data_IF_812963301725
#
_entry.id   IF_812963301725
#
_cell.length_a   1.000
_cell.length_b   1.000
_cell.length_c   1.000
_cell.angle_alpha   90.00
_cell.angle_beta   90.00
_cell.angle_gamma   90.00
#
_symmetry.space_group_name_H-M   'P 1'
#
loop_
_entity.id
_entity.type
_entity.pdbx_description
1 polymer ?
#
# COMPACT_ATOMS: atom_id res chain seq x y z
N UNK A 1 -1.42 -19.08 -11.54
CA UNK A 1 -0.27 -17.56 -10.76
C UNK A 1 -1.18 -16.48 -10.93
N UNK A 2 -2.85 -16.10 -10.98
CA UNK A 2 -3.68 -15.43 -10.16
C UNK A 2 -3.90 -15.51 -9.02
N UNK A 3 -3.62 -16.97 -8.88
CA UNK A 3 -4.31 -17.03 -7.30
C UNK A 3 -3.05 -16.39 -5.90
N UNK A 4 -1.96 -16.89 -6.61
CA UNK A 4 -0.60 -16.37 -5.76
C UNK A 4 -0.57 -14.91 -5.45
N UNK A 5 -0.69 -14.43 -6.47
CA UNK A 5 -1.56 -13.10 -6.37
C UNK A 5 -2.52 -12.45 -4.97
N UNK A 6 -3.09 -13.50 -5.33
CA UNK A 6 -4.37 -12.79 -4.07
C UNK A 6 -3.87 -13.35 -2.74
N UNK A 7 -2.92 -14.20 -2.70
CA UNK A 7 -2.45 -14.91 -1.29
C UNK A 7 -1.67 -14.13 -0.94
N UNK A 8 -0.61 -13.58 -2.19
CA UNK A 8 0.30 -12.02 -1.42
C UNK A 8 -0.34 -11.16 -0.93
N UNK A 9 -1.24 -10.59 -1.84
CA UNK A 9 -2.61 -9.60 -1.51
C UNK A 9 -2.78 -10.03 -0.01
N UNK A 10 -3.44 -10.68 0.41
CA UNK A 10 -4.11 -10.93 1.67
C UNK A 10 -3.09 -11.10 2.97
N UNK A 11 -1.89 -12.16 2.71
CA UNK A 11 -0.99 -11.88 3.82
C UNK A 11 -0.17 -10.60 3.79
N UNK A 12 -0.10 -9.53 2.98
CA UNK A 12 0.45 -8.26 3.27
C UNK A 12 -0.75 -7.50 3.72
N UNK A 13 -2.20 -7.38 3.42
CA UNK A 13 -3.16 -6.77 4.16
C UNK A 13 -3.49 -7.12 5.21
N UNK A 14 -3.61 -8.62 5.91
CA UNK A 14 -3.33 -8.91 7.42
C UNK A 14 -2.49 -8.61 7.99
N UNK A 15 -1.11 -8.03 7.65
CA UNK A 15 0.21 -7.69 8.22
C UNK A 15 -0.33 -6.32 8.64
N UNK A 16 -0.34 -5.55 7.52
CA UNK A 16 -0.71 -4.12 7.83
C UNK A 16 -1.47 -3.53 9.40
N UNK A 17 -3.02 -4.75 9.30
CA UNK A 17 -4.45 -4.45 9.58
C UNK A 17 -3.78 -5.20 11.20
N UNK A 18 -2.85 -6.15 11.30
CA UNK A 18 -1.74 -6.80 12.54
C UNK A 18 -1.13 -5.44 13.06
N UNK A 19 -0.50 -4.75 12.41
CA UNK A 19 0.27 -3.60 12.90
C UNK A 19 -0.37 -2.46 13.08
N UNK A 20 -1.63 -2.13 12.97
CA UNK A 20 -2.81 -1.18 13.60
C UNK A 20 -3.32 -1.95 14.87
N UNK A 21 -3.14 -2.89 15.20
CA UNK A 21 -3.85 -3.18 16.81
C UNK A 21 -5.09 -4.37 16.65
N UNK A 22 -5.29 -4.35 15.36
CA UNK A 22 -6.71 -4.89 14.93
C UNK A 22 -6.19 -6.30 14.38
N UNK A 23 -7.43 -7.31 14.91
CA UNK A 23 -6.75 -8.97 14.41
C UNK A 23 -8.28 -9.36 13.86
N UNK A 24 -7.45 -9.54 12.46
CA UNK A 24 -8.87 -10.59 11.20
C UNK A 24 -7.85 -11.78 11.06
N UNK A 25 -8.78 -13.04 10.72
CA UNK A 25 -8.02 -14.00 10.38
C UNK A 25 -7.82 -13.94 8.73
N UNK A 26 -6.40 -14.32 8.77
CA UNK A 26 -6.00 -14.81 6.97
C UNK A 26 -6.93 -14.73 6.14
N UNK A 27 -7.99 -16.31 6.52
CA UNK A 27 -8.82 -16.63 6.03
C UNK A 27 -9.91 -15.45 5.64
N UNK A 28 -10.30 -14.83 6.64
CA UNK A 28 -10.99 -13.54 5.95
C UNK A 28 -10.73 -12.91 5.31
N UNK A 29 -9.22 -12.27 5.76
CA UNK A 29 -9.11 -11.49 4.42
C UNK A 29 -8.50 -11.72 2.94
N UNK A 30 -8.45 -13.32 2.94
CA UNK A 30 -8.82 -13.91 1.48
C UNK A 30 -9.91 -13.92 0.87
N UNK A 31 -10.93 -13.89 1.91
CA UNK A 31 -12.50 -13.98 1.31
C UNK A 31 -12.98 -12.76 1.17
N UNK A 32 -12.18 -11.53 1.86
CA UNK A 32 -12.68 -10.25 1.45
C UNK A 32 -12.61 -9.91 0.08
N UNK A 33 -11.03 -9.96 0.13
CA UNK A 33 -10.09 -9.66 -1.43
C UNK A 33 -10.58 -10.88 -2.52
N UNK A 34 -10.74 -11.53 -2.50
CA UNK A 34 -11.99 -12.35 -3.37
C UNK A 34 -12.83 -12.10 -3.79
N UNK A 35 -13.87 -11.66 -3.04
CA UNK A 35 -14.89 -10.67 -2.99
C UNK A 35 -14.94 -9.73 -3.50
N UNK A 36 -13.91 -8.52 -3.55
CA UNK A 36 -13.90 -7.53 -4.30
C UNK A 36 -13.15 -6.91 -5.11
N UNK A 37 -12.14 -8.71 -5.65
CA UNK A 37 -11.34 -8.81 -6.57
C UNK A 37 -12.11 -8.65 -7.90
N UNK A 38 -13.19 -8.64 -8.59
CA UNK A 38 -14.07 -8.31 -9.53
C UNK A 38 -14.63 -7.12 -9.57
N UNK A 39 -14.61 -6.24 -8.62
CA UNK A 39 -14.96 -5.13 -8.68
C UNK A 39 -13.59 -4.88 -8.72
N UNK A 40 -12.91 -4.44 -7.93
CA UNK A 40 -11.64 -3.73 -7.96
C UNK A 40 -10.76 -4.21 -9.59
N UNK A 41 -10.85 -5.34 -10.34
CA UNK A 41 -10.54 -4.94 -11.54
C UNK A 41 -11.14 -4.39 -12.60
N UNK A 42 -12.53 -4.39 -12.67
CA UNK A 42 -13.28 -3.24 -13.50
C UNK A 42 -13.09 -1.86 -12.91
N UNK A 43 -12.72 -1.41 -11.41
CA UNK A 43 -12.91 -0.34 -11.42
C UNK A 43 -11.43 0.72 -11.79
N UNK A 44 -11.51 2.40 -12.18
CA UNK A 44 -10.58 2.59 -12.57
C UNK A 44 -9.53 2.92 -10.82
N UNK A 45 -8.29 2.90 -11.47
CA UNK A 45 -7.18 2.61 -10.78
C UNK A 45 -7.64 1.62 -9.44
N UNK A 46 -8.09 0.59 -9.79
CA UNK A 46 -8.14 -0.45 -8.29
C UNK A 46 -9.50 0.47 -7.01
N UNK A 47 -9.70 1.21 -7.24
CA UNK A 47 -10.82 2.38 -6.42
C UNK A 47 -11.67 1.14 -5.95
N UNK A 48 -11.74 0.15 -6.35
CA UNK A 48 -12.37 -1.23 -5.80
C UNK A 48 -12.13 -1.31 -5.14
N UNK A 49 -10.93 -1.79 -4.28
CA UNK A 49 -10.34 -1.95 -3.11
C UNK A 49 -10.67 -1.41 -1.75
N UNK A 50 -11.28 0.12 -1.83
CA UNK A 50 -12.23 0.76 -1.18
C UNK A 50 -13.20 0.10 -0.39
N UNK A 51 -14.03 -0.75 -1.40
CA UNK A 51 -14.31 -1.63 -0.80
C UNK A 51 -14.22 -2.75 0.82
N UNK A 52 -12.93 -2.66 0.67
CA UNK A 52 -12.16 -3.56 2.22
C UNK A 52 -12.71 -2.60 3.36
N UNK A 53 -12.70 -1.29 3.47
CA UNK A 53 -13.01 -0.55 4.55
C UNK A 53 -14.64 -0.50 4.90
N UNK A 54 -15.53 -1.00 3.69
CA UNK A 54 -17.11 -1.04 4.10
C UNK A 54 -16.85 -2.78 4.40
N UNK A 55 -16.36 -3.67 3.96
CA UNK A 55 -16.43 -4.82 4.40
C UNK A 55 -16.14 -4.82 6.34
N UNK A 56 -14.99 -4.23 6.69
CA UNK A 56 -14.34 -4.36 8.32
C UNK A 56 -15.59 -3.02 8.87
N UNK A 57 -16.77 -2.19 8.00
CA UNK A 57 -16.95 -0.69 9.14
C UNK A 57 -17.32 -1.07 10.13
N UNK A 58 -18.48 -2.59 10.65
CA UNK A 58 -18.67 -2.91 12.23
C UNK A 58 -17.33 -2.91 13.14
N UNK A 59 -16.33 -3.17 12.95
CA UNK A 59 -15.11 -3.81 13.61
C UNK A 59 -14.07 -2.89 13.74
N UNK A 60 -13.63 -1.91 12.83
CA UNK A 60 -12.77 -1.42 12.86
C UNK A 60 -13.63 0.08 11.65
N UNK A 61 -12.66 1.27 12.44
CA UNK A 61 -12.95 2.68 11.83
C UNK A 61 -12.93 2.64 10.08
N UNK A 62 -13.84 3.08 9.35
CA UNK A 62 -13.92 2.73 8.29
C UNK A 62 -12.34 3.86 7.39
N UNK A 63 -12.18 4.60 8.03
CA UNK A 63 -11.24 5.61 7.77
C UNK A 63 -9.77 5.08 8.18
N UNK A 64 -9.86 4.40 9.22
CA UNK A 64 -8.57 3.38 9.54
C UNK A 64 -8.11 2.31 8.21
N UNK A 65 -9.40 1.71 8.04
CA UNK A 65 -9.14 0.93 6.72
C UNK A 65 -8.95 1.10 6.09
N UNK A 66 -9.77 2.39 5.32
CA UNK A 66 -9.00 3.26 4.09
C UNK A 66 -7.43 3.58 4.07
N UNK A 67 -7.49 3.76 5.42
CA UNK A 67 -5.93 4.01 5.43
C UNK A 67 -4.86 2.94 4.92
N UNK A 68 -5.41 1.43 5.05
CA UNK A 68 -4.31 0.37 5.13
C UNK A 68 -4.24 0.49 3.85
N UNK A 69 -5.54 0.77 3.29
CA UNK A 69 -5.17 0.72 1.79
C UNK A 69 -4.51 1.45 0.71
N UNK A 70 -4.27 2.53 1.41
CA UNK A 70 -3.08 4.06 1.08
C UNK A 70 -2.25 3.18 1.22
N UNK A 71 -2.47 2.92 2.30
CA UNK A 71 -0.58 2.65 2.43
C UNK A 71 -0.27 1.79 1.40
N UNK A 72 -0.78 0.27 1.45
CA UNK A 72 -0.55 -0.25 0.33
C UNK A 72 -0.28 -0.02 -1.17
N UNK A 73 -1.05 1.16 -1.32
CA UNK A 73 -1.00 1.77 -2.97
C UNK A 73 0.34 2.63 -2.71
N UNK A 74 1.00 3.56 -1.61
CA UNK A 74 1.98 4.01 -0.89
C UNK A 74 3.27 3.47 -1.38
N UNK A 75 2.78 2.29 -0.93
CA UNK A 75 4.05 0.77 -0.95
C UNK A 75 4.15 0.24 -2.15
N UNK A 76 3.15 0.03 -3.24
CA UNK A 76 3.17 -0.19 -4.45
C UNK A 76 3.96 0.63 -5.48
N UNK A 77 3.70 1.51 -4.90
CA UNK A 77 4.89 2.92 -6.00
C UNK A 77 5.94 2.80 -5.78
N UNK A 78 6.28 3.05 -4.26
CA UNK A 78 7.55 3.12 -4.07
C UNK A 78 8.26 1.66 -5.03
N UNK A 79 7.79 0.48 -4.65
CA UNK A 79 8.59 -0.76 -5.40
C UNK A 79 8.33 -0.46 -7.14
N UNK A 80 7.75 -0.03 -7.70
CA UNK A 80 7.36 0.24 -9.09
C UNK A 80 8.80 1.45 -9.30
N UNK A 81 8.54 2.48 -8.74
CA UNK A 81 9.56 3.41 -8.57
C UNK A 81 10.79 2.93 -8.61
N UNK A 82 10.88 2.01 -8.01
CA UNK A 82 12.26 1.48 -7.42
C UNK A 82 12.82 0.61 -8.86
N UNK A 83 12.04 -0.02 -9.12
CA UNK A 83 12.16 -1.26 -10.45
C UNK A 83 12.15 -0.19 -11.69
N UNK A 84 11.59 0.92 -11.66
CA UNK A 84 11.70 2.09 -12.62
C UNK A 84 12.73 2.49 -12.69
N UNK A 85 13.29 2.79 -11.18
CA UNK A 85 15.05 3.55 -11.53
C UNK A 85 16.09 2.92 -11.95
N UNK A 86 16.04 1.45 -11.63
CA UNK A 86 16.91 0.59 -11.31
C UNK A 86 16.96 -0.23 -13.29
N UNK A 87 15.69 -0.70 -13.61
CA UNK A 87 15.55 -0.24 -14.67
C UNK A 87 16.07 0.71 -15.96
N UNK A 88 15.47 2.03 -15.78
CA UNK A 88 16.04 3.06 -16.10
C UNK A 88 17.96 3.44 -16.26
N UNK A 89 18.55 3.41 -15.14
CA UNK A 89 19.98 3.19 -15.15
C UNK A 89 20.59 1.90 -15.70
N UNK A 90 19.54 0.58 -16.16
CA UNK A 90 20.58 -0.25 -16.77
C UNK A 90 20.36 -0.53 -18.02
N UNK A 91 19.22 0.52 -18.34
CA UNK A 91 18.55 0.86 -19.93
C UNK A 91 19.15 2.05 -20.31
N UNK A 92 20.08 2.71 -19.88
CA UNK A 92 20.61 4.06 -20.21
C UNK A 92 19.23 4.78 -20.62
N UNK A 93 18.13 4.58 -19.26
CA UNK A 93 16.93 5.74 -20.35
C UNK A 93 17.08 6.81 -18.94
N UNK A 94 17.29 7.91 -19.43
CA UNK A 94 17.66 9.12 -18.37
C UNK A 94 16.22 9.55 -18.05
N UNK A 95 15.35 9.92 -19.14
CA UNK A 95 13.88 10.03 -18.30
C UNK A 95 13.09 9.22 -17.42
N UNK A 96 13.21 7.95 -17.54
CA UNK A 96 12.80 7.05 -17.09
C UNK A 96 13.53 7.12 -15.40
N UNK A 97 14.80 7.50 -15.59
CA UNK A 97 15.40 7.22 -14.00
C UNK A 97 15.06 8.79 -13.58
N UNK A 98 15.07 9.82 -14.12
CA UNK A 98 14.53 11.30 -13.68
C UNK A 98 13.59 11.20 -13.13
N UNK A 99 12.71 10.84 -13.81
CA UNK A 99 10.86 10.65 -13.38
C UNK A 99 10.42 9.74 -12.06
N UNK A 100 11.21 8.50 -12.26
CA UNK A 100 11.17 7.75 -10.87
C UNK A 100 11.50 8.18 -9.91
N UNK A 101 13.13 8.82 -9.78
CA UNK A 101 13.54 9.45 -8.47
C UNK A 101 13.03 10.35 -8.41
N UNK A 102 12.30 11.35 -9.15
CA UNK A 102 11.60 12.36 -8.56
C UNK A 102 10.43 11.99 -7.77
N UNK A 103 9.62 10.79 -8.13
CA UNK A 103 8.33 9.93 -7.52
C UNK A 103 8.95 9.44 -6.13
N UNK A 104 10.09 8.80 -6.00
CA UNK A 104 10.69 8.46 -4.82
C UNK A 104 11.43 9.40 -3.65
N UNK A 105 11.84 10.90 -3.92
CA UNK A 105 12.11 11.60 -3.07
C UNK A 105 10.48 12.65 -3.29
N UNK A 106 10.11 12.51 -3.32
CA UNK A 106 8.16 12.96 -3.27
C UNK A 106 7.38 12.40 -2.56
N UNK A 107 7.59 11.12 -2.33
CA UNK A 107 6.88 9.83 -1.45
C UNK A 107 7.71 10.21 -0.40
N UNK A 108 9.20 10.19 -0.13
CA UNK A 108 9.84 10.12 1.18
C UNK A 108 9.45 11.51 1.59
N UNK A 109 9.25 12.71 0.75
CA UNK A 109 8.60 14.18 1.76
C UNK A 109 7.90 14.13 2.11
N UNK A 110 6.53 13.72 1.31
CA UNK A 110 5.34 12.95 1.96
C UNK A 110 5.25 12.53 3.14
N UNK A 111 6.30 11.23 3.48
CA UNK A 111 5.97 11.07 4.50
C UNK A 111 7.26 11.39 5.65
N UNK A 112 8.15 12.21 5.59
CA UNK A 112 9.25 13.43 6.57
C UNK A 112 7.86 14.07 6.47
N UNK A 113 7.12 15.07 6.26
CA UNK A 113 6.62 15.74 6.26
C UNK A 113 4.76 15.30 7.50
N UNK A 114 4.94 14.13 6.76
CA UNK A 114 3.47 13.55 8.01
C UNK A 114 4.19 13.77 9.22
N UNK A 115 5.45 12.61 9.65
CA UNK A 115 6.00 12.94 10.91
C UNK A 115 6.10 14.50 11.34
N UNK A 116 6.16 15.71 10.54
CA UNK A 116 6.46 17.17 11.30
C UNK A 116 4.85 17.15 11.07
N UNK A 117 3.34 17.49 11.20
CA UNK A 117 2.37 17.46 10.86
C UNK A 117 2.15 18.04 12.41
N UNK A 118 2.31 17.63 13.41
CA UNK A 118 2.23 17.68 14.67
C UNK A 118 2.75 19.19 14.77
N UNK A 119 4.22 20.21 14.05
CA UNK A 119 3.77 21.31 14.03
C UNK A 119 3.17 22.28 13.02
N UNK A 120 2.37 21.75 12.48
CA UNK A 120 1.70 22.91 11.45
C UNK A 120 0.10 23.53 11.99
N UNK A 121 -0.18 24.30 12.30
CA UNK A 121 -1.47 24.66 12.69
C UNK A 121 -2.66 24.36 11.71
N UNK A 122 -2.91 23.28 11.56
CA UNK A 122 -4.21 22.86 10.10
C UNK A 122 -5.34 22.23 11.77
N UNK A 123 -6.56 22.64 10.49
CA UNK A 123 -7.70 22.77 11.02
C UNK A 123 -7.71 21.18 12.21
N UNK A 124 -8.09 21.29 13.44
CA UNK A 124 -8.60 19.84 14.08
C UNK A 124 -9.02 18.59 13.09
N UNK A 125 -10.23 18.88 12.56
CA UNK A 125 -11.53 18.21 12.17
C UNK A 125 -10.21 17.49 10.87
N UNK A 126 -9.68 18.39 10.20
CA UNK A 126 -8.71 17.72 8.89
C UNK A 126 -7.29 16.93 9.70
N UNK A 127 -6.88 17.25 10.47
CA UNK A 127 -5.63 16.72 10.93
C UNK A 127 -6.12 15.44 11.63
N UNK A 128 -6.85 15.41 12.63
CA UNK A 128 -7.76 13.99 12.67
C UNK A 128 -8.05 13.03 11.58
N UNK A 129 -8.91 13.66 10.68
CA UNK A 129 -8.91 12.51 9.22
C UNK A 129 -7.50 12.28 8.36
N UNK A 130 -6.34 13.10 8.09
CA UNK A 130 -5.58 12.87 8.14
C UNK A 130 -4.51 11.63 8.33
N UNK A 131 -4.80 12.07 9.99
CA UNK A 131 -4.45 11.29 10.66
C UNK A 131 -4.61 9.88 11.36
N UNK A 132 -5.64 9.41 11.07
CA UNK A 132 -6.39 8.26 10.67
C UNK A 132 -5.52 7.62 9.69
N UNK A 133 -5.64 8.45 8.53
CA UNK A 133 -5.64 7.36 7.24
C UNK A 133 -3.73 7.27 7.42
N UNK A 134 -3.32 8.06 7.70
CA UNK A 134 -1.60 7.79 7.70
C UNK A 134 -1.14 6.78 8.60
N UNK A 135 -2.40 6.46 9.48
CA UNK A 135 -1.83 5.84 10.61
C UNK A 135 -1.35 4.62 10.58
N UNK A 136 -1.54 4.04 9.99
CA UNK A 136 -1.05 2.57 9.35
C UNK A 136 0.28 2.81 8.78
N UNK A 137 0.25 3.94 7.80
CA UNK A 137 1.85 3.95 7.25
C UNK A 137 2.56 4.90 8.63
N UNK A 138 2.31 5.44 9.23
CA UNK A 138 3.18 5.46 10.26
C UNK A 138 3.67 4.60 11.27
N UNK A 139 2.61 3.98 11.90
CA UNK A 139 3.03 3.12 12.71
C UNK A 139 3.62 1.60 11.62
N UNK A 140 3.79 1.24 10.42
CA UNK A 140 4.33 0.45 9.60
C UNK A 140 5.93 1.06 9.73
N UNK A 141 6.56 2.21 9.54
CA UNK A 141 7.31 2.86 9.64
C UNK A 141 8.41 2.54 10.77
N UNK A 142 7.82 2.55 11.99
CA UNK A 142 8.12 2.38 13.41
C UNK A 142 8.78 0.97 13.82
N UNK A 143 8.03 0.02 12.91
CA UNK A 143 8.50 -1.68 12.51
C UNK A 143 9.27 -1.92 11.28
N UNK A 144 10.61 -1.89 11.37
CA UNK A 144 10.88 -1.68 9.87
C UNK A 144 11.81 -3.30 9.82
N UNK A 145 11.33 -4.23 10.28
CA UNK A 145 11.12 -5.79 10.03
C UNK A 145 10.23 -6.02 9.03
N UNK A 146 8.67 -5.51 9.93
CA UNK A 146 7.53 -5.73 9.40
C UNK A 146 7.75 -5.12 7.64
N UNK A 147 8.40 -3.56 7.60
CA UNK A 147 8.52 -3.07 6.69
C UNK A 147 8.91 -3.79 5.39
N UNK A 148 9.98 -4.53 5.75
CA UNK A 148 10.87 -5.04 4.73
C UNK A 148 10.04 -6.04 4.13
N UNK A 149 9.36 -7.07 5.50
CA UNK A 149 8.80 -8.39 5.02
C UNK A 149 7.63 -7.83 4.30
N UNK A 150 6.92 -6.77 4.08
CA UNK A 150 5.76 -6.10 3.19
C UNK A 150 6.68 -5.72 1.71
N UNK A 151 7.72 -5.35 1.89
CA UNK A 151 8.02 -4.58 0.53
C UNK A 151 8.76 -6.21 0.06
N UNK A 152 9.09 -7.04 0.31
CA UNK A 152 9.70 -7.93 0.16
C UNK A 152 8.14 -8.96 -1.01
N UNK A 153 7.23 -9.02 0.11
CA UNK A 153 5.85 -9.74 -0.14
C UNK A 153 5.40 -8.80 -1.49
N UNK A 154 5.28 -7.35 -1.62
CA UNK A 154 5.26 -6.55 -2.70
C UNK A 154 6.35 -6.92 -4.52
N UNK A 155 7.61 -6.72 -3.88
CA UNK A 155 8.54 -7.56 -4.94
C UNK A 155 8.04 -8.86 -5.60
N UNK A 156 7.97 -9.78 -4.95
CA UNK A 156 7.88 -10.67 -5.13
C UNK A 156 6.30 -11.14 -5.90
N UNK A 157 5.29 -10.24 -5.48
CA UNK A 157 4.33 -10.01 -6.25
C UNK A 157 4.12 -9.30 -7.63
N UNK A 158 4.99 -8.12 -8.07
CA UNK A 158 5.24 -7.85 -9.08
C UNK A 158 6.15 -8.46 -10.28
N UNK A 159 6.83 -9.60 -9.38
CA UNK A 159 7.71 -10.49 -10.13
C UNK A 159 6.81 -11.12 -10.66
N UNK A 160 6.11 -11.89 -9.91
CA UNK A 160 4.93 -13.15 -10.70
C UNK A 160 4.09 -12.37 -11.45
N UNK A 161 3.50 -11.18 -11.65
CA UNK A 161 2.85 -10.58 -12.32
C UNK A 161 3.50 -10.22 -13.52
N UNK A 162 4.70 -10.14 -13.83
CA UNK A 162 5.92 -9.83 -15.04
C UNK A 162 5.81 -11.23 -15.37
N UNK A 163 6.19 -12.13 -14.87
CA UNK A 163 6.11 -13.27 -15.58
C UNK A 163 4.97 -13.94 -15.98
N UNK A 164 3.43 -13.75 -15.52
CA UNK A 164 2.55 -13.81 -16.04
C UNK A 164 2.49 -13.02 -17.44
N UNK A 165 2.37 -12.03 -17.34
CA UNK A 165 2.64 -11.11 -18.86
C UNK A 165 3.35 -11.62 -19.59
N UNK A 166 4.18 -12.54 -19.40
CA UNK A 166 5.35 -12.95 -20.72
C UNK A 166 4.61 -14.56 -20.99
N UNK A 167 3.61 -15.07 -20.33
CA UNK A 167 2.97 -16.65 -20.75
C UNK A 167 2.04 -15.95 -21.34
#
# INVERSE_FOLDING_TARGET
>A
LSFSFLIFSAIRWHIIIKVMGNYISIKRCILIILGIWPLSSISPSKSGDLLKAFSLRKEISAMKVAGTVITERIIDLVMLSLFAFVGGLLLDQKLITFISGGIILLIISIVCLSRFSHMFSINESVKDKLSDLLHSLTLLTQKPFLLCLILLLTALNWFASIIQTKI
#
